data_IF_828530658504
#
_entry.id   IF_828530658504
#
_cell.length_a   1.000
_cell.length_b   1.000
_cell.length_c   1.000
_cell.angle_alpha   90.00
_cell.angle_beta   90.00
_cell.angle_gamma   90.00
#
_symmetry.space_group_name_H-M   'P 1'
#
loop_
_entity.id
_entity.type
_entity.pdbx_description
1 polymer ?
#
# COMPACT_ATOMS: atom_id res chain seq x y z
N UNK A 1 -52.83 -1.14 0.21
CA UNK A 1 -51.40 -1.90 0.52
C UNK A 1 -51.25 -3.12 0.11
N UNK A 2 -50.47 -2.93 -0.96
CA UNK A 2 -49.34 -3.86 -1.76
C UNK A 2 -48.04 -3.34 -1.56
N UNK A 3 -47.23 -3.80 -0.82
CA UNK A 3 -46.03 -3.89 -0.83
C UNK A 3 -44.77 -3.96 -1.53
N UNK A 4 -44.12 -2.85 -1.73
CA UNK A 4 -43.12 -3.52 -2.97
C UNK A 4 -41.49 -4.32 -2.38
N UNK A 5 -41.41 -4.67 -3.45
CA UNK A 5 -40.12 -5.84 -3.21
C UNK A 5 -39.38 -5.74 -4.35
N UNK A 6 -38.54 -4.31 -4.40
CA UNK A 6 -37.99 -4.13 -5.21
C UNK A 6 -36.31 -5.00 -4.42
N UNK A 7 -36.21 -5.83 -4.08
CA UNK A 7 -34.99 -6.60 -3.55
C UNK A 7 -33.69 -5.87 -4.53
N UNK A 8 -33.17 -5.01 -4.94
CA UNK A 8 -32.12 -4.01 -5.51
C UNK A 8 -30.56 -4.88 -4.83
N UNK A 9 -30.18 -5.34 -5.99
CA UNK A 9 -28.33 -5.72 -5.28
C UNK A 9 -27.19 -5.01 -4.87
N UNK A 10 -27.74 -4.03 -3.79
CA UNK A 10 -27.10 -3.59 -3.10
C UNK A 10 -26.38 -3.94 -1.53
N UNK A 11 -26.86 -4.83 -1.19
CA UNK A 11 -26.61 -5.57 0.28
C UNK A 11 -24.92 -6.06 -0.01
N UNK A 12 -24.76 -6.22 -1.54
CA UNK A 12 -22.87 -7.40 -1.17
C UNK A 12 -22.07 -6.31 -0.94
N UNK A 13 -22.52 -4.60 -0.50
CA UNK A 13 -21.52 -3.34 -1.05
C UNK A 13 -21.56 -2.87 0.89
N UNK A 14 -22.29 -3.78 1.48
CA UNK A 14 -22.22 -3.53 2.66
C UNK A 14 -20.99 -4.40 3.58
N UNK A 15 -20.40 -4.80 3.05
CA UNK A 15 -18.93 -5.37 3.67
C UNK A 15 -18.00 -3.86 4.06
N UNK A 16 -18.55 -2.80 5.00
CA UNK A 16 -17.48 -1.93 5.58
C UNK A 16 -16.19 -2.13 5.65
N UNK A 17 -15.47 -1.39 4.29
CA UNK A 17 -14.35 -1.27 4.57
C UNK A 17 -13.64 -0.59 5.66
N UNK A 18 -13.23 -1.46 6.15
CA UNK A 18 -13.00 -1.07 7.64
C UNK A 18 -11.79 -0.89 7.26
N UNK A 19 -10.91 0.35 7.28
CA UNK A 19 -9.40 0.93 7.20
C UNK A 19 -9.03 0.62 8.78
N UNK A 20 -7.92 -0.41 8.58
CA UNK A 20 -7.14 -0.91 9.58
C UNK A 20 -6.47 0.97 10.54
N UNK A 21 -6.64 0.00 11.49
CA UNK A 21 -6.58 1.41 12.63
C UNK A 21 -5.12 1.89 12.43
N UNK A 22 -5.29 3.13 13.00
CA UNK A 22 -4.25 4.32 13.04
C UNK A 22 -2.64 3.63 13.18
N UNK A 23 -3.37 3.02 15.11
CA UNK A 23 -2.09 1.67 15.69
C UNK A 23 -1.65 0.87 14.79
N UNK A 24 -1.99 0.09 14.01
CA UNK A 24 -1.96 -1.23 13.24
C UNK A 24 -0.72 -0.32 12.14
N UNK A 25 -1.17 0.80 11.63
CA UNK A 25 -0.43 1.39 10.59
C UNK A 25 1.33 1.77 11.29
N UNK A 26 0.99 2.40 12.64
CA UNK A 26 1.95 3.00 12.64
C UNK A 26 3.00 1.73 13.38
N UNK A 27 2.52 0.59 13.63
CA UNK A 27 3.04 -0.57 14.42
C UNK A 27 3.82 -1.26 12.75
N UNK A 28 3.32 -1.10 11.69
CA UNK A 28 3.81 -1.19 11.12
C UNK A 28 5.10 -0.55 9.99
N UNK A 29 4.60 0.57 10.28
CA UNK A 29 5.73 1.94 9.45
C UNK A 29 6.86 2.09 10.14
N UNK A 30 6.86 1.94 11.79
CA UNK A 30 7.80 1.34 12.47
C UNK A 30 8.45 -0.19 12.57
N UNK A 31 8.21 -1.35 11.81
CA UNK A 31 8.30 -2.33 11.96
C UNK A 31 9.06 -1.97 10.04
N UNK A 32 8.77 -1.33 9.26
CA UNK A 32 9.23 -1.21 7.89
C UNK A 32 10.44 -0.35 8.31
N UNK A 33 10.44 0.94 8.79
CA UNK A 33 11.64 1.87 9.14
C UNK A 33 12.51 1.22 9.71
N UNK A 34 12.18 0.03 10.18
CA UNK A 34 13.72 -0.85 11.35
C UNK A 34 14.28 -1.80 9.87
N UNK A 35 13.74 -2.23 9.44
CA UNK A 35 14.17 -3.05 8.22
C UNK A 35 14.93 -2.62 7.07
N UNK A 36 14.23 -0.95 6.63
CA UNK A 36 15.24 -0.42 6.02
C UNK A 36 16.46 -0.02 6.73
N UNK A 37 16.32 0.28 7.73
CA UNK A 37 17.66 0.73 8.32
C UNK A 37 18.76 -0.11 9.09
N UNK A 38 18.22 -1.58 8.93
CA UNK A 38 19.14 -2.91 9.74
C UNK A 38 19.06 -3.92 8.93
N UNK A 39 19.35 -3.75 7.45
CA UNK A 39 19.73 -5.12 6.31
C UNK A 39 20.50 -6.29 7.07
N UNK A 40 20.10 -7.31 6.39
CA UNK A 40 20.28 -8.19 7.21
C UNK A 40 21.93 -8.63 7.34
N UNK A 41 22.82 -8.15 7.85
CA UNK A 41 24.30 -8.92 7.15
C UNK A 41 24.78 -9.89 6.50
N UNK A 42 23.62 -11.13 7.08
CA UNK A 42 23.93 -12.77 6.71
C UNK A 42 23.21 -12.89 5.51
N UNK A 43 22.42 -12.22 4.85
CA UNK A 43 22.03 -12.16 3.05
C UNK A 43 22.68 -11.29 2.25
N UNK A 44 22.77 -12.20 1.53
CA UNK A 44 23.77 -11.67 0.00
C UNK A 44 23.35 -10.02 -0.57
N UNK A 45 23.84 -8.93 -0.75
CA UNK A 45 23.87 -7.62 -0.87
C UNK A 45 22.71 -7.20 -2.06
N UNK A 46 22.44 -8.26 -3.21
CA UNK A 46 21.17 -8.07 -4.10
C UNK A 46 19.78 -8.46 -3.45
N UNK A 47 19.64 -9.39 -2.48
CA UNK A 47 18.66 -9.48 -1.56
C UNK A 47 18.45 -8.42 -0.54
N UNK A 48 19.08 -7.94 -0.16
CA UNK A 48 19.48 -6.45 0.81
C UNK A 48 18.85 -5.74 0.20
N UNK A 49 19.30 -5.39 -1.17
CA UNK A 49 19.33 -4.36 -2.16
C UNK A 49 17.42 -4.49 -1.95
N UNK A 50 16.65 -5.49 -2.65
CA UNK A 50 15.37 -5.97 -2.94
C UNK A 50 14.55 -5.83 -1.47
N UNK A 51 15.47 -6.19 -0.39
CA UNK A 51 14.31 -5.70 1.04
C UNK A 51 14.27 -4.69 0.93
N UNK A 52 15.29 -3.21 0.79
CA UNK A 52 15.51 -1.98 1.41
C UNK A 52 14.70 -1.54 0.16
N UNK A 53 14.07 -1.59 -1.33
CA UNK A 53 13.36 -1.56 -1.89
C UNK A 53 12.28 -1.53 -1.69
N UNK A 54 11.83 -2.89 -1.26
CA UNK A 54 10.05 -3.69 -0.42
C UNK A 54 9.78 -2.77 0.30
N UNK A 55 10.40 -2.40 1.38
CA UNK A 55 9.99 -2.26 2.84
C UNK A 55 10.26 -0.43 2.88
N UNK A 56 11.17 -0.28 1.87
CA UNK A 56 10.84 1.23 1.76
C UNK A 56 9.58 1.96 0.75
N UNK A 57 9.17 1.03 0.04
CA UNK A 57 7.92 1.24 -0.83
C UNK A 57 6.91 1.01 0.44
N UNK A 58 6.44 -0.01 1.46
CA UNK A 58 5.61 0.51 2.56
C UNK A 58 5.83 1.34 3.46
N UNK A 59 7.04 1.59 3.86
CA UNK A 59 7.33 2.92 4.47
C UNK A 59 6.70 4.39 3.77
N UNK A 60 7.34 4.23 2.94
CA UNK A 60 6.46 5.45 2.41
C UNK A 60 5.21 5.45 1.92
N UNK A 61 4.33 4.50 1.89
CA UNK A 61 3.04 4.52 1.70
C UNK A 61 2.35 4.56 3.41
N UNK A 62 2.69 3.88 4.53
CA UNK A 62 2.10 4.20 5.49
C UNK A 62 2.56 5.22 6.17
N UNK A 63 3.79 5.83 6.02
CA UNK A 63 3.89 7.43 5.78
C UNK A 63 2.92 8.16 5.87
N UNK A 64 2.37 7.78 4.40
CA UNK A 64 1.81 8.87 3.51
C UNK A 64 0.36 9.00 3.97
N UNK A 65 0.03 7.95 4.61
CA UNK A 65 -1.45 7.49 5.15
C UNK A 65 -1.71 8.05 6.26
N UNK A 66 -0.44 7.73 7.20
CA UNK A 66 -0.30 8.62 8.70
C UNK A 66 -0.42 9.82 8.57
N UNK A 67 0.45 10.51 7.36
CA UNK A 67 0.74 11.57 7.31
C UNK A 67 1.22 12.43 7.67
N UNK A 68 3.04 11.76 8.07
CA UNK A 68 4.01 12.30 7.95
C UNK A 68 4.67 12.91 6.51
N UNK A 69 4.18 12.36 5.60
CA UNK A 69 4.50 13.35 4.12
C UNK A 69 3.29 13.29 3.34
N UNK A 70 3.05 15.03 2.60
CA UNK A 70 2.63 15.22 1.92
C UNK A 70 2.65 14.88 0.08
N UNK A 71 3.30 13.84 -0.26
CA UNK A 71 3.63 12.91 -1.33
C UNK A 71 3.13 11.88 -1.30
N UNK A 72 2.40 11.68 -2.48
CA UNK A 72 1.81 10.63 -3.06
C UNK A 72 3.18 9.19 -2.77
N UNK A 73 3.11 8.15 -2.67
CA UNK A 73 4.51 7.20 -2.81
C UNK A 73 4.91 6.76 -3.96
N UNK A 74 4.25 6.54 -4.89
CA UNK A 74 4.18 6.04 -6.16
C UNK A 74 4.20 7.39 -7.68
N UNK A 75 2.80 7.95 -7.50
CA UNK A 75 2.97 9.09 -8.74
C UNK A 75 3.65 10.39 -8.40
N UNK A 76 3.74 10.04 -6.91
CA UNK A 76 5.38 11.10 -6.43
C UNK A 76 4.62 12.78 -6.31
N UNK A 77 3.17 12.57 -6.40
CA UNK A 77 2.89 13.90 -6.50
C UNK A 77 2.18 14.67 -5.32
N UNK A 78 2.62 15.91 -4.57
CA UNK A 78 2.24 16.53 -3.60
C UNK A 78 0.50 16.23 -3.99
N UNK A 79 -0.20 15.82 -2.51
CA UNK A 79 -1.35 15.40 -2.47
C UNK A 79 -1.42 15.13 -0.21
N UNK A 80 -1.28 16.65 -0.01
CA UNK A 80 -1.57 16.63 1.49
C UNK A 80 -2.76 16.32 2.09
N UNK A 81 -4.13 16.25 1.67
CA UNK A 81 -4.98 15.73 1.72
C UNK A 81 -5.59 14.34 1.41
N UNK A 82 -5.04 13.52 2.46
CA UNK A 82 -4.78 12.06 2.00
C UNK A 82 -6.05 11.09 2.21
N UNK A 83 -7.11 11.95 1.66
CA UNK A 83 -8.53 11.15 2.18
C UNK A 83 -8.93 9.83 1.36
N UNK A 84 -9.94 8.84 1.56
CA UNK A 84 -10.08 7.97 1.41
C UNK A 84 -10.04 7.73 -0.07
N UNK A 85 -10.44 8.71 -0.98
CA UNK A 85 -10.18 8.39 -2.58
C UNK A 85 -8.79 9.07 -2.83
N UNK A 86 -7.89 9.81 -2.28
CA UNK A 86 -6.74 9.86 -2.57
C UNK A 86 -5.80 8.45 -2.43
N UNK A 87 -6.15 7.79 -1.12
CA UNK A 87 -5.85 6.45 -1.41
C UNK A 87 -5.96 5.69 -2.14
N UNK A 88 -7.40 5.81 -2.90
CA UNK A 88 -7.78 4.56 -3.53
C UNK A 88 -7.12 5.09 -4.84
N UNK A 89 -7.12 6.68 -5.27
CA UNK A 89 -6.31 6.71 -6.51
C UNK A 89 -4.74 6.49 -6.77
N UNK A 90 -4.07 6.01 -5.61
CA UNK A 90 -2.86 6.28 -5.82
C UNK A 90 -2.76 4.43 -5.68
N UNK A 91 -3.70 3.71 -5.11
CA UNK A 91 -3.73 2.10 -5.42
C UNK A 91 -4.14 1.70 -6.44
N UNK A 92 -5.01 2.12 -7.60
CA UNK A 92 -4.80 1.83 -8.35
C UNK A 92 -4.12 2.25 -9.71
N UNK A 93 -3.09 3.20 -9.32
CA UNK A 93 -2.29 4.03 -10.28
C UNK A 93 -1.38 2.86 -10.19
N UNK A 94 -1.07 2.35 -8.47
CA UNK A 94 0.35 1.64 -8.36
C UNK A 94 -0.36 0.33 -8.94
N UNK A 95 -1.69 -0.51 -9.10
CA UNK A 95 -2.04 -1.82 -9.50
C UNK A 95 -1.68 -1.78 -11.10
N UNK A 96 -1.92 -0.17 -12.08
CA UNK A 96 -1.98 -0.41 -13.28
C UNK A 96 -0.36 -0.03 -13.61
N UNK A 97 0.70 0.23 -12.88
CA UNK A 97 2.24 0.12 -12.97
C UNK A 97 2.51 -1.47 -12.58
N UNK A 98 2.22 -2.06 -11.89
CA UNK A 98 2.34 -3.25 -11.71
C UNK A 98 1.77 -4.25 -12.79
N UNK A 99 0.33 -4.26 -13.19
CA UNK A 99 -0.09 -5.18 -14.30
C UNK A 99 0.65 -4.70 -15.32
N UNK A 100 0.81 -3.54 -15.86
CA UNK A 100 1.86 -3.39 -17.14
C UNK A 100 3.21 -3.49 -17.52
N UNK A 101 3.69 -3.73 -16.09
CA UNK A 101 5.32 -4.18 -15.41
C UNK A 101 5.91 -4.53 -17.55
N UNK A 102 5.21 -4.81 -18.20
CA UNK A 102 6.15 -5.73 -19.61
C UNK A 102 6.01 -4.46 -20.35
N UNK A 103 5.17 -3.34 -20.41
CA UNK A 103 5.55 -2.19 -21.29
C UNK A 103 5.63 -0.90 -20.74
N UNK A 104 5.11 -1.11 -19.55
CA UNK A 104 5.62 0.63 -18.91
C UNK A 104 6.32 0.80 -17.79
N UNK A 105 7.56 1.36 -17.70
CA UNK A 105 8.34 1.45 -16.43
C UNK A 105 7.84 2.22 -15.48
N UNK A 106 7.99 1.95 -13.84
CA UNK A 106 7.44 2.52 -12.90
C UNK A 106 8.00 3.95 -12.74
N UNK A 107 7.39 5.00 -12.65
CA UNK A 107 7.56 6.17 -12.78
C UNK A 107 8.95 7.15 -11.66
N UNK A 108 9.81 8.00 -12.15
CA UNK A 108 10.65 8.56 -11.62
C UNK A 108 11.56 7.71 -10.91
N UNK A 109 11.91 6.80 -11.73
CA UNK A 109 13.21 5.88 -10.88
C UNK A 109 12.99 5.27 -10.21
N UNK A 110 11.47 4.81 -9.46
CA UNK A 110 11.22 3.80 -8.56
C UNK A 110 11.57 2.54 -9.25
N UNK A 111 11.28 1.57 -8.52
CA UNK A 111 11.53 0.46 -9.04
C UNK A 111 10.01 -0.66 -8.66
N UNK A 112 10.02 -1.80 -9.39
CA UNK A 112 8.69 -2.79 -9.31
C UNK A 112 8.68 -2.85 -7.84
N UNK A 113 9.51 -3.58 -7.64
CA UNK A 113 9.43 -3.78 -5.98
C UNK A 113 8.92 -2.94 -5.33
N UNK A 114 9.48 -1.43 -5.27
CA UNK A 114 8.86 -0.26 -4.27
C UNK A 114 7.16 -0.22 -4.79
N UNK A 115 6.99 -0.01 -5.75
CA UNK A 115 6.08 0.09 -6.16
C UNK A 115 4.43 -1.16 -5.94
N UNK A 116 5.38 -2.42 -5.67
CA UNK A 116 4.33 -2.97 -5.84
C UNK A 116 4.03 -3.31 -4.12
N UNK A 117 5.30 -3.36 -3.81
CA UNK A 117 5.54 -2.72 -1.87
C UNK A 117 4.30 -2.29 -1.34
N UNK A 118 4.50 -0.71 -1.67
CA UNK A 118 3.63 0.46 -1.95
C UNK A 118 1.94 -0.10 -1.91
N UNK A 119 1.75 -0.61 -3.26
CA UNK A 119 0.36 -0.79 -3.53
C UNK A 119 -0.26 -2.08 -2.37
N UNK A 120 0.10 -2.87 -2.75
CA UNK A 120 0.15 -3.45 -1.05
C UNK A 120 -0.03 -3.45 -0.03
N UNK A 121 0.63 -2.48 0.43
CA UNK A 121 0.49 -1.10 1.64
C UNK A 121 -0.80 -0.87 1.58
N UNK A 122 -0.59 0.31 0.60
CA UNK A 122 -2.15 0.30 0.72
C UNK A 122 -3.42 0.00 0.52
N UNK A 123 -3.30 -1.29 -0.14
CA UNK A 123 -4.43 -2.06 0.19
C UNK A 123 -4.68 -3.23 1.12
N UNK A 124 -3.63 -3.71 1.90
CA UNK A 124 -3.87 -3.59 3.17
C UNK A 124 -4.49 -2.85 4.13
N UNK A 125 -3.56 -1.44 4.39
CA UNK A 125 -4.44 -0.13 4.90
C UNK A 125 -6.05 -0.17 4.78
N UNK A 126 -6.53 -0.17 3.67
CA UNK A 126 -7.43 -0.02 3.45
C UNK A 126 -8.59 -1.57 3.86
N UNK A 127 -8.03 -2.12 4.61
CA UNK A 127 -8.86 -3.37 4.92
C UNK A 127 -9.15 -4.54 3.90
N UNK A 128 -8.65 -4.76 2.71
CA UNK A 128 -9.13 -5.17 1.66
C UNK A 128 -8.27 -6.42 1.29
N UNK A 129 -8.68 -7.66 1.60
CA UNK A 129 -7.87 -8.72 1.17
C UNK A 129 -7.52 -9.60 2.39
N UNK A 130 -7.05 -11.06 2.28
CA UNK A 130 -5.99 -11.16 2.87
C UNK A 130 -4.39 -11.28 2.65
N UNK A 131 -4.17 -10.04 2.52
CA UNK A 131 -2.98 -9.57 2.69
C UNK A 131 -2.17 -9.66 3.77
N UNK A 132 -1.05 -10.78 3.78
CA UNK A 132 0.41 -11.24 4.69
C UNK A 132 0.35 -9.38 5.16
N UNK A 133 0.58 -9.21 7.11
CA UNK A 133 0.86 -8.13 7.14
C UNK A 133 2.07 -7.40 6.53
N UNK A 134 1.71 -5.97 5.75
CA UNK A 134 2.90 -5.54 4.95
C UNK A 134 4.48 -5.14 5.61
N UNK A 135 4.98 -5.46 6.65
CA UNK A 135 6.29 -5.28 6.93
C UNK A 135 6.80 -6.95 7.02
N UNK A 136 5.97 -8.00 7.89
CA UNK A 136 6.48 -9.05 7.70
C UNK A 136 6.22 -10.41 6.71
N UNK A 137 6.89 -10.16 5.70
CA UNK A 137 7.19 -10.39 4.46
C UNK A 137 8.69 -11.21 4.92
N UNK A 138 8.39 -13.10 5.51
CA UNK A 138 9.49 -13.88 5.42
C UNK A 138 9.55 -14.33 4.13
N UNK A 139 10.85 -14.61 3.81
CA UNK A 139 11.25 -15.16 3.26
C UNK A 139 12.68 -16.24 3.66
#
# INVERSE_FOLDING_TARGET
MRNGTTGSGFEEFEKVERWRSRADAEHHLAKAIWRVEHPDPMIGDNFNAHNTERFGGVRDALAWVLGDTDTAPITRRYMPVRGDVQVCNEWFYGLDVIERRQTHQPPNGLTFIYCEAATRALNWFRGLGDYEEPADYEY
#
